data_IF_472215024362
#
_entry.id   IF_472215024362
#
_cell.length_a   1.000
_cell.length_b   1.000
_cell.length_c   1.000
_cell.angle_alpha   90.00
_cell.angle_beta   90.00
_cell.angle_gamma   90.00
#
_symmetry.space_group_name_H-M   'P 1'
#
loop_
_entity.id
_entity.type
_entity.pdbx_description
1 polymer ?
#
# COMPACT_ATOMS: atom_id res chain seq x y z
N UNK A 1 30.55 19.55 70.81
CA UNK A 1 30.73 20.84 69.52
C UNK A 1 29.74 19.87 68.44
N UNK A 2 28.53 20.38 68.07
CA UNK A 2 27.76 20.06 66.83
C UNK A 2 28.18 20.92 65.94
N UNK A 3 28.93 20.28 64.77
CA UNK A 3 29.07 21.38 63.30
C UNK A 3 27.65 20.95 62.58
N UNK A 4 26.71 22.06 62.48
CA UNK A 4 25.83 21.83 61.24
C UNK A 4 26.45 22.23 60.08
N UNK A 5 26.40 21.55 59.41
CA UNK A 5 26.60 21.21 57.82
C UNK A 5 25.99 22.02 56.99
N UNK A 6 26.12 23.33 56.71
CA UNK A 6 25.02 23.97 55.60
C UNK A 6 24.62 22.95 53.93
N UNK A 7 23.39 22.88 54.19
CA UNK A 7 22.76 22.14 53.04
C UNK A 7 23.33 23.70 51.70
N UNK A 8 23.82 23.06 51.22
CA UNK A 8 23.95 23.71 49.51
C UNK A 8 22.62 23.76 49.26
N UNK A 9 21.88 24.68 48.36
CA UNK A 9 20.76 24.44 47.61
C UNK A 9 20.86 24.45 46.35
N UNK A 10 19.96 23.94 45.68
CA UNK A 10 20.03 24.51 44.16
C UNK A 10 19.90 25.57 43.49
N UNK A 11 20.58 26.18 42.76
CA UNK A 11 20.61 27.28 42.28
C UNK A 11 19.18 27.16 40.98
N UNK A 12 18.66 28.45 40.27
CA UNK A 12 17.60 28.12 39.37
C UNK A 12 18.20 27.68 38.35
N UNK A 13 19.11 28.49 38.04
CA UNK A 13 19.68 28.47 36.63
C UNK A 13 20.33 26.39 36.64
N UNK A 14 20.91 25.97 37.68
CA UNK A 14 21.17 24.55 37.35
C UNK A 14 20.03 23.58 37.41
N UNK A 15 18.77 24.20 38.11
CA UNK A 15 17.45 23.19 37.57
C UNK A 15 17.25 23.02 36.04
N UNK A 16 17.15 24.43 35.78
CA UNK A 16 16.89 25.20 34.42
C UNK A 16 17.59 24.19 33.58
N UNK A 17 19.01 24.27 33.80
CA UNK A 17 19.85 23.65 32.72
C UNK A 17 19.35 21.55 32.71
N UNK A 18 19.58 21.49 33.57
CA UNK A 18 18.81 19.96 33.77
C UNK A 18 17.66 19.67 32.92
N UNK A 19 16.27 20.44 33.30
CA UNK A 19 15.20 19.98 32.37
C UNK A 19 15.01 20.66 31.18
N UNK A 20 16.26 21.41 30.12
CA UNK A 20 16.32 22.14 29.22
C UNK A 20 17.72 20.35 28.23
N UNK A 21 18.26 20.13 28.91
CA UNK A 21 18.90 18.97 28.48
C UNK A 21 18.13 17.38 28.60
N UNK A 22 17.16 17.38 29.88
CA UNK A 22 16.13 16.01 29.68
C UNK A 22 15.83 16.37 28.77
N UNK A 23 14.86 17.58 28.68
CA UNK A 23 14.27 17.55 27.37
C UNK A 23 14.00 17.45 26.00
N UNK A 24 15.61 17.90 25.70
CA UNK A 24 16.45 17.57 24.29
C UNK A 24 17.06 15.91 24.12
N UNK A 25 17.32 15.13 25.50
CA UNK A 25 17.43 13.74 25.21
C UNK A 25 16.04 13.35 24.99
N UNK A 26 15.11 13.27 25.57
CA UNK A 26 13.97 12.76 25.60
C UNK A 26 12.90 12.81 24.01
N UNK A 27 13.46 14.18 23.15
CA UNK A 27 13.00 14.11 22.03
C UNK A 27 13.62 13.43 21.08
N UNK A 28 15.11 13.19 21.34
CA UNK A 28 16.06 12.29 20.37
C UNK A 28 15.40 11.16 20.42
N UNK A 29 15.63 10.72 21.99
CA UNK A 29 15.24 9.16 22.16
C UNK A 29 13.72 8.13 21.54
N UNK A 30 12.82 9.25 21.45
CA UNK A 30 11.63 8.98 21.03
C UNK A 30 11.60 9.07 19.82
N UNK A 31 12.36 9.83 18.49
CA UNK A 31 12.34 9.81 17.16
C UNK A 31 13.39 8.87 16.74
N UNK A 32 14.57 8.37 17.69
CA UNK A 32 15.24 6.99 17.52
C UNK A 32 14.22 5.33 17.86
N UNK A 33 13.95 5.79 18.33
CA UNK A 33 12.13 4.38 19.25
C UNK A 33 11.88 4.46 18.16
N UNK A 34 11.05 5.25 17.43
CA UNK A 34 9.91 5.26 16.54
C UNK A 34 11.03 4.30 15.62
N UNK A 35 11.95 4.65 14.78
CA UNK A 35 12.27 4.15 13.62
C UNK A 35 13.19 2.88 13.90
N UNK A 36 13.99 2.27 15.13
CA UNK A 36 13.87 1.18 15.69
C UNK A 36 12.50 0.04 15.36
N UNK A 37 11.50 0.33 15.71
CA UNK A 37 10.24 -0.32 15.84
C UNK A 37 9.80 -0.35 14.22
N UNK A 38 9.61 0.56 13.43
CA UNK A 38 9.22 0.50 12.04
C UNK A 38 10.53 -0.75 11.38
N UNK A 39 11.80 -0.38 11.83
CA UNK A 39 13.01 -1.53 11.13
C UNK A 39 12.51 -2.54 11.90
N UNK A 40 11.79 -3.06 12.95
CA UNK A 40 12.17 -4.47 13.51
C UNK A 40 10.33 -4.57 13.00
N UNK A 41 9.71 -4.36 12.90
CA UNK A 41 8.51 -4.55 12.22
C UNK A 41 8.71 -4.87 10.83
N UNK A 42 9.15 -4.53 10.05
CA UNK A 42 9.32 -4.30 8.69
C UNK A 42 10.23 -5.76 8.07
N UNK A 43 11.64 -6.08 8.89
CA UNK A 43 12.16 -7.34 9.05
C UNK A 43 11.44 -8.45 9.85
N UNK A 44 10.43 -8.23 11.09
CA UNK A 44 9.17 -9.49 11.09
C UNK A 44 8.31 -9.97 9.97
N UNK A 45 7.91 -8.79 9.25
CA UNK A 45 7.20 -8.99 7.70
C UNK A 45 7.86 -9.84 6.57
N UNK A 46 9.11 -9.21 6.45
CA UNK A 46 9.89 -10.21 6.00
C UNK A 46 10.22 -11.71 5.91
N UNK A 47 10.65 -11.70 7.78
CA UNK A 47 11.09 -13.09 7.87
C UNK A 47 9.80 -13.66 8.07
N UNK A 48 8.68 -13.19 8.14
CA UNK A 48 7.27 -14.35 7.95
C UNK A 48 6.48 -14.70 6.59
N UNK A 49 6.77 -13.58 5.28
CA UNK A 49 6.96 -13.84 4.11
C UNK A 49 7.83 -15.07 3.63
N UNK A 50 9.19 -14.78 3.91
CA UNK A 50 9.89 -15.79 3.79
C UNK A 50 9.61 -17.04 3.86
N UNK A 51 9.79 -17.30 5.48
CA UNK A 51 9.25 -18.06 5.73
C UNK A 51 7.81 -19.30 5.26
N UNK A 52 6.69 -18.14 5.16
CA UNK A 52 5.40 -18.96 4.63
C UNK A 52 5.81 -19.04 2.75
N UNK A 53 6.48 -18.35 2.31
CA UNK A 53 6.88 -18.77 0.77
C UNK A 53 7.52 -20.17 0.71
N UNK A 54 8.32 -20.11 1.70
CA UNK A 54 9.33 -21.66 1.80
C UNK A 54 7.85 -23.21 1.92
N UNK A 55 7.46 -22.58 3.13
CA UNK A 55 5.88 -23.21 3.14
C UNK A 55 5.52 -23.55 2.14
N UNK A 56 4.52 -22.67 1.08
CA UNK A 56 4.08 -22.70 0.15
C UNK A 56 4.81 -23.85 -0.76
N UNK A 57 6.23 -23.44 -1.23
CA UNK A 57 7.44 -24.28 -2.27
C UNK A 57 7.15 -25.45 -1.99
N UNK A 58 6.98 -26.04 -0.24
CA UNK A 58 7.71 -27.45 -0.01
C UNK A 58 5.93 -28.01 -0.41
N UNK A 59 4.73 -27.51 -0.25
CA UNK A 59 3.57 -27.61 -0.75
C UNK A 59 3.44 -28.68 -2.14
N UNK A 60 3.70 -27.21 -2.80
CA UNK A 60 4.03 -27.28 -4.08
C UNK A 60 4.99 -28.64 -4.92
N UNK A 61 5.75 -28.66 -4.13
CA UNK A 61 6.89 -29.72 -3.87
C UNK A 61 6.06 -30.89 -3.84
N UNK A 62 5.29 -31.20 -2.44
CA UNK A 62 5.32 -32.44 -2.74
C UNK A 62 3.28 -32.82 -3.43
N UNK A 63 2.61 -31.94 -4.09
CA UNK A 63 1.22 -32.07 -4.23
C UNK A 63 1.38 -31.57 -5.83
N UNK A 64 2.38 -31.26 -6.19
CA UNK A 64 2.75 -29.98 -7.66
C UNK A 64 1.53 -29.33 -8.03
N UNK A 65 0.67 -28.73 -7.19
CA UNK A 65 0.06 -27.33 -6.67
C UNK A 65 0.57 -26.80 -5.94
N UNK A 66 -0.18 -24.95 -5.92
CA UNK A 66 0.12 -24.29 -4.57
C UNK A 66 -1.63 -24.55 -3.81
N UNK A 67 -1.20 -24.43 -2.31
CA UNK A 67 -2.41 -24.79 -1.59
C UNK A 67 -3.53 -23.80 -2.01
N UNK A 68 -4.71 -24.05 -2.26
CA UNK A 68 -5.85 -22.96 -2.39
C UNK A 68 -6.09 -22.18 -1.65
N UNK A 69 -5.86 -22.24 -0.16
CA UNK A 69 -5.68 -21.12 1.06
C UNK A 69 -5.58 -21.08 1.54
N UNK A 70 -4.94 -20.01 2.42
CA UNK A 70 -3.64 -19.74 3.71
C UNK A 70 -3.76 -21.04 4.41
N UNK A 71 -5.42 -21.65 4.72
CA UNK A 71 -5.42 -22.82 5.68
C UNK A 71 -5.31 -24.08 5.19
N UNK A 72 -5.35 -24.19 4.01
CA UNK A 72 -4.98 -25.12 3.11
C UNK A 72 -3.20 -25.99 3.64
N UNK A 73 -2.68 -24.80 3.10
CA UNK A 73 -1.20 -24.79 3.35
C UNK A 73 -0.32 -25.60 4.76
N UNK A 74 0.94 -25.79 4.86
CA UNK A 74 1.02 -26.85 6.06
C UNK A 74 0.69 -28.38 6.27
N UNK A 75 -0.09 -28.66 5.09
CA UNK A 75 -1.07 -30.26 5.47
C UNK A 75 -2.57 -29.49 6.07
N UNK A 76 -2.52 -28.67 5.96
CA UNK A 76 -3.64 -27.47 6.53
C UNK A 76 -4.03 -27.63 8.42
N UNK A 77 -2.50 -27.02 8.47
CA UNK A 77 -2.17 -26.45 9.77
C UNK A 77 -1.86 -24.91 9.64
N UNK A 78 -1.85 -24.57 8.30
CA UNK A 78 -2.43 -22.89 7.57
C UNK A 78 -0.78 -22.70 7.47
N UNK A 79 -0.44 -21.25 7.39
CA UNK A 79 1.09 -20.40 7.82
C UNK A 79 1.01 -19.77 8.68
N UNK A 80 2.06 -20.05 9.53
CA UNK A 80 2.31 -18.94 10.97
C UNK A 80 2.87 -17.60 10.33
N UNK A 81 2.50 -16.56 11.36
CA UNK A 81 2.77 -15.49 11.27
C UNK A 81 2.93 -14.91 12.72
N UNK A 82 4.01 -13.66 12.76
CA UNK A 82 4.04 -12.86 14.05
C UNK A 82 2.77 -12.71 14.33
N UNK A 83 2.21 -12.56 15.87
CA UNK A 83 1.49 -11.64 16.37
C UNK A 83 1.19 -10.50 15.76
N UNK A 84 0.13 -9.98 15.04
CA UNK A 84 -0.22 -8.92 14.20
C UNK A 84 -0.47 -8.58 12.98
N UNK A 85 0.23 -9.65 12.01
CA UNK A 85 0.58 -9.78 10.98
C UNK A 85 -0.80 -10.32 10.42
N UNK A 86 -1.22 -10.05 9.92
CA UNK A 86 -2.44 -10.14 8.54
C UNK A 86 -1.75 -10.63 7.52
N UNK A 87 -1.69 -11.88 6.86
CA UNK A 87 -2.03 -12.80 5.51
C UNK A 87 -2.91 -12.28 4.33
N UNK A 88 -2.69 -12.08 3.41
CA UNK A 88 -3.66 -12.03 2.04
C UNK A 88 -3.54 -12.95 1.17
N UNK A 89 -3.91 -13.74 0.57
CA UNK A 89 -2.98 -14.67 -0.35
C UNK A 89 -4.05 -14.71 -1.89
N UNK A 90 -3.02 -15.37 -2.81
CA UNK A 90 -3.76 -14.89 -4.05
C UNK A 90 -3.01 -16.23 -5.28
N UNK A 91 -3.89 -17.15 -5.28
CA UNK A 91 -3.11 -18.00 -6.39
C UNK A 91 -3.77 -18.51 -7.67
N UNK A 92 -3.05 -18.58 -8.42
CA UNK A 92 -3.29 -19.37 -10.06
C UNK A 92 -2.62 -20.95 -10.59
N UNK A 93 -2.98 -21.78 -9.87
CA UNK A 93 -2.75 -23.26 -10.65
C UNK A 93 -3.02 -23.56 -11.52
N UNK A 94 -4.15 -22.93 -12.46
CA UNK A 94 -4.53 -23.07 -14.11
C UNK A 94 -3.50 -22.69 -15.27
N UNK A 95 -2.43 -21.74 -14.54
CA UNK A 95 -1.34 -21.69 -15.75
C UNK A 95 -0.32 -22.33 -15.97
N UNK A 96 0.92 -22.64 -16.30
CA UNK A 96 2.08 -22.93 -16.03
C UNK A 96 3.16 -21.98 -16.82
N UNK A 97 4.23 -21.36 -15.88
CA UNK A 97 3.99 -22.03 -14.57
C UNK A 97 2.72 -21.43 -13.59
N UNK A 98 2.62 -22.41 -12.43
CA UNK A 98 1.73 -21.80 -11.83
C UNK A 98 2.11 -20.94 -10.88
N UNK A 99 1.63 -20.06 -9.86
CA UNK A 99 1.88 -18.74 -9.27
C UNK A 99 1.05 -18.67 -8.27
N UNK A 100 1.60 -18.24 -6.96
CA UNK A 100 1.16 -17.51 -5.79
C UNK A 100 1.49 -16.03 -5.43
N UNK A 101 0.56 -15.10 -4.99
CA UNK A 101 0.88 -14.10 -4.17
C UNK A 101 0.53 -14.22 -2.96
N UNK A 102 1.65 -13.91 -2.21
CA UNK A 102 1.16 -13.49 -0.46
C UNK A 102 1.74 -12.00 -0.16
N UNK A 103 0.67 -11.23 0.68
CA UNK A 103 1.14 -10.59 1.74
C UNK A 103 0.83 -10.30 2.66
N UNK A 104 1.43 -9.79 3.23
CA UNK A 104 1.52 -9.53 5.00
C UNK A 104 1.50 -8.21 5.65
N UNK A 105 0.28 -7.71 6.46
CA UNK A 105 0.51 -6.46 6.84
C UNK A 105 0.78 -6.33 8.05
N UNK A 106 0.96 -5.57 9.12
CA UNK A 106 1.07 -5.17 10.29
C UNK A 106 0.77 -3.67 10.58
N UNK A 107 0.41 -2.70 11.13
CA UNK A 107 -0.37 -1.40 10.96
C UNK A 107 -0.20 -0.86 9.80
N UNK A 108 0.53 -0.19 9.22
CA UNK A 108 0.81 0.89 7.60
C UNK A 108 1.73 -0.10 6.94
N UNK A 109 2.51 -1.21 7.36
CA UNK A 109 3.59 -1.42 6.39
C UNK A 109 2.92 -2.63 5.75
N UNK A 110 2.65 -2.99 4.74
CA UNK A 110 2.93 -3.98 3.69
C UNK A 110 3.88 -4.27 2.72
N UNK A 111 3.86 -5.79 2.68
CA UNK A 111 4.91 -6.08 2.34
C UNK A 111 4.58 -7.47 1.21
N UNK A 112 4.69 -7.71 0.46
CA UNK A 112 4.37 -8.99 -0.71
C UNK A 112 5.27 -9.99 -1.41
N UNK A 113 4.72 -11.18 -1.67
CA UNK A 113 6.45 -12.12 -1.86
C UNK A 113 5.76 -12.95 -2.96
N UNK A 114 6.29 -13.13 -3.93
CA UNK A 114 5.51 -14.62 -5.07
C UNK A 114 6.54 -15.33 -5.28
N UNK A 115 6.22 -16.81 -6.43
CA UNK A 115 7.12 -17.84 -6.12
C UNK A 115 8.37 -17.39 -6.88
N UNK A 116 8.27 -16.12 -7.75
CA UNK A 116 9.88 -15.74 -8.35
C UNK A 116 10.42 -14.25 -7.50
N UNK A 117 9.80 -13.70 -6.55
CA UNK A 117 10.49 -12.79 -5.95
C UNK A 117 10.62 -12.79 -4.51
N UNK A 118 12.08 -12.01 -4.10
CA UNK A 118 12.18 -11.61 -2.38
C UNK A 118 10.83 -10.83 -2.24
N UNK A 119 10.90 -10.87 -0.64
CA UNK A 119 10.07 -10.10 -0.12
C UNK A 119 10.08 -8.75 -0.47
N UNK A 120 8.78 -7.57 -1.27
CA UNK A 120 9.34 -6.60 -1.74
C UNK A 120 7.78 -5.30 -0.84
N UNK A 121 7.70 -4.22 -0.94
CA UNK A 121 6.32 -3.56 -0.27
C UNK A 121 5.66 -3.36 -1.29
N UNK A 122 4.47 -3.78 -0.79
CA UNK A 122 2.95 -4.24 -1.99
C UNK A 122 2.28 -5.27 -1.47
N UNK A 123 0.87 -5.44 -2.24
CA UNK A 123 -0.38 -6.21 -2.06
C UNK A 123 -0.12 -7.18 -2.92
N UNK A 124 -1.10 -8.38 -2.93
CA UNK A 124 -1.36 -9.41 -3.61
C UNK A 124 -2.29 -9.18 -4.91
N UNK A 125 -3.29 -9.05 -3.71
CA UNK A 125 -4.65 -8.80 -3.85
C UNK A 125 -5.39 -7.65 -4.44
N UNK A 126 -5.57 -7.64 -5.28
CA UNK A 126 -6.19 -6.04 -5.88
C UNK A 126 -8.13 -6.28 -5.43
N UNK A 127 -8.33 -5.54 -4.44
CA UNK A 127 -9.49 -5.18 -3.66
C UNK A 127 -10.73 -4.89 -4.60
N UNK A 128 -10.03 -3.68 -5.55
CA UNK A 128 -10.92 -3.08 -6.24
C UNK A 128 -11.41 -3.92 -7.97
N UNK A 129 -10.94 -5.45 -8.12
CA UNK A 129 -11.76 -6.31 -8.81
C UNK A 129 -12.80 -6.51 -8.53
N UNK A 130 -13.74 -6.19 -9.63
CA UNK A 130 -15.50 -5.85 -9.94
C UNK A 130 -15.71 -5.46 -9.04
N UNK A 131 -15.48 -4.07 -8.68
CA UNK A 131 -16.12 -2.71 -7.85
C UNK A 131 -16.88 -2.53 -8.36
N UNK A 132 -17.81 -2.09 -8.12
CA UNK A 132 -18.72 -0.55 -8.99
C UNK A 132 -17.92 0.61 -9.48
N UNK A 133 -18.26 0.52 -10.66
CA UNK A 133 -17.40 1.95 -11.20
C UNK A 133 -18.22 2.14 -12.44
N UNK A 134 -18.47 3.11 -13.25
CA UNK A 134 -18.98 4.05 -14.41
C UNK A 134 -18.77 2.67 -15.37
N UNK A 135 -17.90 2.04 -15.40
CA UNK A 135 -17.65 0.94 -17.19
C UNK A 135 -16.77 -0.13 -16.23
N UNK A 136 -17.18 -1.36 -16.13
CA UNK A 136 -16.64 -2.78 -15.81
C UNK A 136 -15.42 -2.69 -15.95
N UNK A 137 -15.27 -2.42 -17.20
CA UNK A 137 -13.63 -2.25 -17.62
C UNK A 137 -12.65 -1.57 -16.85
N UNK A 138 -12.84 -0.69 -15.87
CA UNK A 138 -12.39 0.08 -14.80
C UNK A 138 -11.90 -0.62 -13.51
N UNK A 139 -12.35 -1.96 -13.49
CA UNK A 139 -12.29 -2.77 -12.62
C UNK A 139 -11.77 -4.53 -12.98
N UNK A 140 -12.11 -4.89 -14.30
CA UNK A 140 -12.06 -6.08 -14.63
C UNK A 140 -10.65 -6.74 -14.42
N UNK A 141 -9.48 -6.12 -14.00
CA UNK A 141 -8.54 -6.40 -13.49
C UNK A 141 -7.37 -6.40 -15.92
N UNK A 142 -8.18 -5.74 -16.71
CA UNK A 142 -7.51 -6.31 -17.89
C UNK A 142 -7.00 -4.63 -17.42
N UNK A 143 -5.49 -4.92 -18.21
CA UNK A 143 -4.47 -3.37 -18.24
C UNK A 143 -4.69 -3.02 -19.50
N UNK A 144 -5.05 -4.05 -20.79
CA UNK A 144 -4.55 -3.48 -21.84
C UNK A 144 -5.37 -2.09 -22.16
N UNK A 145 -4.76 -1.71 -23.48
CA UNK A 145 -5.64 -0.02 -23.86
C UNK A 145 -6.93 -0.49 -25.02
N UNK A 146 -7.21 -1.62 -24.77
CA UNK A 146 -8.33 -1.88 -25.41
C UNK A 146 -9.43 -3.25 -24.79
N UNK A 147 -10.86 -2.68 -24.16
CA UNK A 147 -11.54 -2.03 -23.86
C UNK A 147 -10.53 -1.06 -23.14
N UNK A 148 -11.03 0.66 -23.67
CA UNK A 148 -11.17 1.73 -22.00
C UNK A 148 -12.46 2.27 -21.94
N UNK A 149 -12.63 2.75 -20.76
CA UNK A 149 -13.61 4.14 -20.71
C UNK A 149 -13.45 4.94 -20.82
N UNK A 150 -13.95 5.91 -22.08
CA UNK A 150 -13.87 7.39 -22.18
C UNK A 150 -15.49 8.08 -21.68
N UNK A 151 -14.12 9.29 -21.73
CA UNK A 151 -15.83 10.84 -21.29
C UNK A 151 -15.38 11.94 -22.31
N UNK A 152 -15.96 12.57 -22.22
CA UNK A 152 -15.94 14.06 -22.66
C UNK A 152 -14.68 14.73 -22.16
N UNK A 153 -14.90 15.97 -22.57
CA UNK A 153 -13.27 17.04 -22.45
C UNK A 153 -13.54 17.90 -21.29
N UNK A 154 -12.47 18.71 -21.01
CA UNK A 154 -12.39 19.21 -19.57
C UNK A 154 -12.20 18.37 -18.88
N UNK A 155 -11.97 18.48 -17.50
CA UNK A 155 -11.78 18.13 -16.21
C UNK A 155 -12.80 17.29 -15.83
N UNK A 156 -12.48 15.91 -15.81
CA UNK A 156 -13.67 14.91 -15.67
C UNK A 156 -13.36 13.98 -14.56
N UNK A 157 -13.84 12.76 -14.05
CA UNK A 157 -13.45 12.21 -12.82
C UNK A 157 -14.13 10.95 -13.47
N UNK A 158 -13.60 9.55 -13.04
CA UNK A 158 -14.27 7.78 -12.29
C UNK A 158 -13.81 7.95 -11.03
N UNK A 159 -15.39 7.39 -10.44
CA UNK A 159 -14.81 6.57 -9.06
C UNK A 159 -15.43 5.08 -8.82
N UNK A 160 -14.90 4.41 -8.41
CA UNK A 160 -14.61 3.25 -8.09
C UNK A 160 -15.30 2.98 -6.41
N UNK A 161 -16.25 2.46 -6.34
CA UNK A 161 -16.68 2.31 -4.85
C UNK A 161 -16.32 0.77 -4.49
N UNK A 162 -15.87 0.26 -4.04
CA UNK A 162 -14.84 -0.99 -3.07
C UNK A 162 -16.52 -2.05 -2.63
N UNK A 163 -17.53 -1.60 -2.17
CA UNK A 163 -18.72 -1.56 -1.57
C UNK A 163 -18.28 -1.43 -0.30
N UNK A 164 -17.70 -1.99 0.44
CA UNK A 164 -17.48 -1.55 1.93
C UNK A 164 -15.65 -1.27 2.38
N UNK A 165 -15.33 -0.39 3.86
CA UNK A 165 -14.77 0.51 3.75
C UNK A 165 -13.15 -1.00 4.02
N UNK A 166 -12.35 -1.10 3.33
CA UNK A 166 -11.15 -1.43 3.11
C UNK A 166 -9.99 -0.90 3.72
N UNK A 167 -8.80 -1.84 4.03
CA UNK A 167 -7.55 -1.00 4.50
C UNK A 167 -7.42 -1.01 2.98
N UNK A 168 -6.60 0.35 2.65
CA UNK A 168 -6.03 -0.04 1.54
C UNK A 168 -4.76 1.06 1.35
N UNK A 169 -3.56 0.80 0.87
CA UNK A 169 -1.54 1.37 1.25
C UNK A 169 -1.72 1.89 -0.14
N UNK A 170 -2.25 1.44 -1.08
CA UNK A 170 -2.09 2.21 -2.71
C UNK A 170 -3.01 1.79 -3.33
N UNK A 171 -3.30 2.48 -4.47
CA UNK A 171 -3.73 2.36 -5.77
C UNK A 171 -3.22 2.91 -6.76
N UNK A 172 -3.86 2.41 -7.92
CA UNK A 172 -2.61 1.87 -9.19
C UNK A 172 -3.80 2.22 -10.05
N UNK A 173 -3.24 3.38 -11.36
CA UNK A 173 -4.34 3.37 -12.17
C UNK A 173 -3.68 3.40 -13.48
N UNK A 174 -3.88 2.92 -14.44
CA UNK A 174 -3.85 2.65 -15.88
C UNK A 174 -4.99 3.91 -16.85
N UNK A 175 -4.44 5.09 -17.16
CA UNK A 175 -5.20 6.14 -18.41
C UNK A 175 -4.68 5.22 -19.82
N UNK A 176 -4.74 5.50 -20.55
CA UNK A 176 -4.69 5.44 -21.94
C UNK A 176 -3.54 5.43 -22.57
N UNK A 177 -2.31 4.50 -22.83
CA UNK A 177 -0.81 4.43 -23.34
C UNK A 177 -0.42 4.13 -24.52
N UNK A 178 -1.56 3.45 -25.41
CA UNK A 178 -0.49 2.80 -26.46
C UNK A 178 0.19 4.13 -27.46
N UNK A 179 -0.02 5.39 -27.15
CA UNK A 179 0.47 6.43 -27.76
C UNK A 179 1.46 6.98 -26.52
N UNK A 180 1.93 7.07 -25.80
CA UNK A 180 2.72 6.79 -25.02
C UNK A 180 2.56 8.61 -24.75
N UNK A 181 0.97 8.79 -23.86
CA UNK A 181 0.35 10.54 -24.04
C UNK A 181 0.84 10.57 -22.10
N UNK A 182 1.24 12.16 -22.26
CA UNK A 182 0.85 12.59 -20.64
C UNK A 182 -0.64 13.11 -20.32
N UNK A 183 -1.47 12.86 -19.66
CA UNK A 183 -2.63 13.59 -18.94
C UNK A 183 -2.18 14.67 -17.62
N UNK A 184 -3.36 15.47 -18.22
CA UNK A 184 -2.77 16.92 -17.77
C UNK A 184 -3.97 16.43 -16.38
N UNK A 185 -3.57 17.60 -15.20
CA UNK A 185 -4.62 17.80 -14.19
C UNK A 185 -4.75 16.24 -12.93
N UNK A 186 -3.66 15.34 -13.86
CA UNK A 186 -3.80 13.78 -13.15
C UNK A 186 -4.17 13.85 -11.15
N UNK A 187 -5.43 13.99 -10.59
CA UNK A 187 -5.01 13.51 -9.62
C UNK A 187 -6.27 12.34 -9.00
N UNK A 188 -5.23 11.65 -8.12
CA UNK A 188 -6.25 10.39 -7.03
C UNK A 188 -6.38 10.85 -5.40
N UNK A 189 -7.42 10.56 -5.65
CA UNK A 189 -8.18 10.60 -4.10
C UNK A 189 -8.95 9.37 -3.33
N UNK A 190 -8.92 9.40 -2.20
CA UNK A 190 -9.64 8.27 -1.21
C UNK A 190 -10.56 8.39 -0.68
N UNK A 191 -11.37 7.73 -0.10
CA UNK A 191 -12.40 8.45 0.82
C UNK A 191 -12.95 6.82 1.48
N UNK A 192 -13.35 7.09 2.82
CA UNK A 192 -14.56 6.08 3.63
C UNK A 192 -15.55 6.54 3.33
N UNK A 193 -15.99 7.31 3.40
CA UNK A 193 -17.55 7.71 3.15
C UNK A 193 -18.00 8.16 2.16
N UNK A 194 -17.46 8.50 1.32
CA UNK A 194 -17.98 9.41 -0.11
C UNK A 194 -17.61 10.49 0.08
N UNK A 195 -18.04 11.55 1.12
CA UNK A 195 -17.76 13.25 1.28
C UNK A 195 -16.47 13.84 1.59
N UNK A 196 -15.66 13.02 2.81
CA UNK A 196 -14.59 13.42 2.89
C UNK A 196 -13.21 12.40 2.37
N UNK A 197 -12.57 13.33 1.13
CA UNK A 197 -11.84 12.89 0.44
C UNK A 197 -10.39 13.31 1.08
N UNK A 198 -9.01 12.57 0.54
CA UNK A 198 -7.47 12.43 0.81
C UNK A 198 -6.98 12.53 -0.27
N UNK A 199 -6.23 13.44 -0.94
CA UNK A 199 -5.75 13.18 -2.47
C UNK A 199 -4.45 12.61 -2.19
N UNK A 200 -4.04 11.03 -2.52
CA UNK A 200 -3.09 10.42 -2.87
C UNK A 200 -2.17 11.03 -3.69
N UNK A 201 -2.40 11.59 -5.08
CA UNK A 201 -1.60 11.59 -5.75
C UNK A 201 -2.28 13.51 -6.28
N UNK A 202 -1.39 14.37 -6.45
CA UNK A 202 -1.61 14.88 -7.53
C UNK A 202 -0.53 15.88 -8.57
N UNK A 203 -1.04 15.82 -9.55
CA UNK A 203 -0.04 16.19 -10.65
C UNK A 203 0.69 17.65 -10.68
N UNK A 204 -0.48 18.58 -9.91
CA UNK A 204 -0.15 19.92 -9.73
C UNK A 204 0.96 19.98 -8.82
N UNK A 205 1.48 19.23 -7.67
CA UNK A 205 2.50 19.44 -6.62
C UNK A 205 3.83 17.93 -7.04
N UNK A 206 3.47 16.73 -8.02
CA UNK A 206 4.34 16.10 -7.83
C UNK A 206 4.95 16.02 -9.34
N UNK A 207 4.44 16.56 -10.28
CA UNK A 207 4.36 16.52 -11.41
C UNK A 207 3.85 15.86 -11.87
N UNK A 208 3.74 15.79 -13.70
CA UNK A 208 2.57 15.20 -14.52
C UNK A 208 3.72 13.62 -15.23
N UNK A 209 3.55 12.90 -15.70
CA UNK A 209 3.83 11.69 -16.23
C UNK A 209 3.52 10.91 -17.35
N UNK A 210 4.83 10.33 -18.21
CA UNK A 210 4.32 9.78 -19.04
C UNK A 210 3.01 8.14 -18.58
N UNK A 211 1.91 8.04 -19.69
CA UNK A 211 1.48 6.83 -19.12
C UNK A 211 2.33 5.77 -20.47
N UNK A 212 2.08 4.43 -19.53
CA UNK A 212 2.74 3.05 -19.80
C UNK A 212 1.79 2.29 -19.36
N UNK A 213 2.32 0.48 -20.26
CA UNK A 213 1.85 -0.26 -19.50
C UNK A 213 1.94 -1.12 -18.41
N UNK A 214 2.93 0.10 -17.35
CA UNK A 214 3.21 -0.54 -15.76
C UNK A 214 2.11 -0.24 -15.25
N UNK A 215 1.38 1.02 -15.77
CA UNK A 215 0.41 1.91 -14.95
C UNK A 215 1.47 2.91 -14.03
N UNK A 216 0.23 3.57 -13.09
CA UNK A 216 0.63 4.61 -11.93
C UNK A 216 0.41 3.99 -10.39
N UNK A 217 1.40 3.48 -9.91
CA UNK A 217 0.98 3.56 -8.47
C UNK A 217 1.22 4.23 -7.39
N UNK A 218 0.22 5.13 -6.49
CA UNK A 218 0.31 6.10 -6.10
C UNK A 218 -0.03 5.23 -4.49
N UNK A 219 1.55 5.38 -3.70
CA UNK A 219 1.36 4.70 -2.39
C UNK A 219 1.06 5.54 -1.21
N UNK A 220 0.34 5.17 -0.06
CA UNK A 220 0.18 5.90 1.07
C UNK A 220 0.01 5.11 1.97
N UNK A 221 -0.33 5.88 3.33
CA UNK A 221 -0.32 5.60 4.75
C UNK A 221 -1.70 4.24 4.59
N UNK A 222 -1.92 3.14 4.92
CA UNK A 222 -2.67 2.26 5.50
C UNK A 222 -3.64 2.87 5.55
N UNK A 223 -5.08 2.84 5.21
CA UNK A 223 -6.14 3.29 5.83
C UNK A 223 -7.44 2.95 5.12
N UNK A 224 -8.57 3.21 6.07
CA UNK A 224 -10.11 2.75 5.52
C UNK A 224 -10.42 3.40 4.56
N UNK A 225 -10.91 2.18 3.21
CA UNK A 225 -11.07 2.93 1.98
C UNK A 225 -12.33 2.10 1.55
N UNK A 226 -13.46 2.98 0.94
CA UNK A 226 -14.42 2.37 0.13
C UNK A 226 -14.14 3.21 -0.95
N UNK A 227 -14.32 4.41 -1.26
CA UNK A 227 -14.29 5.05 -3.10
C UNK A 227 -12.91 5.27 -3.21
N UNK A 228 -12.25 5.61 -4.31
CA UNK A 228 -11.37 5.59 -5.33
C UNK A 228 -11.68 6.94 -6.27
N UNK A 229 -11.40 7.81 -5.89
CA UNK A 229 -11.84 8.99 -7.34
C UNK A 229 -10.56 9.38 -8.04
N UNK A 230 -10.52 9.48 -9.03
CA UNK A 230 -9.34 9.70 -10.41
C UNK A 230 -9.62 10.67 -11.14
N UNK A 231 -8.65 12.15 -11.58
CA UNK A 231 -9.12 12.93 -12.26
C UNK A 231 -8.02 13.01 -13.14
N UNK A 232 -8.86 13.82 -14.68
CA UNK A 232 -7.92 13.81 -15.64
C UNK A 232 -8.40 14.91 -16.22
N UNK A 233 -7.81 15.96 -17.22
CA UNK A 233 -8.19 17.12 -18.04
C UNK A 233 -7.22 16.91 -19.56
N UNK A 234 -8.04 15.86 -20.26
CA UNK A 234 -7.51 15.80 -21.93
C UNK A 234 -5.97 15.28 -21.40
N UNK A 235 -5.20 15.07 -22.80
CA UNK A 235 -3.75 14.85 -22.74
C UNK A 235 -3.29 15.35 -23.99
N UNK A 236 -1.31 14.70 -23.53
CA UNK A 236 -0.54 15.55 -25.12
C UNK A 236 -1.13 15.30 -26.41
N UNK A 237 -1.83 14.16 -26.58
CA UNK A 237 -2.86 13.34 -27.78
C UNK A 237 -3.93 13.97 -28.23
N UNK A 238 -4.99 14.37 -27.29
CA UNK A 238 -5.58 14.94 -27.64
C UNK A 238 -6.85 15.31 -26.30
N UNK A 239 -7.91 15.96 -26.85
CA UNK A 239 -8.48 16.64 -25.27
C UNK A 239 -9.36 15.94 -24.71
N UNK A 240 -9.97 14.41 -25.07
CA UNK A 240 -10.30 13.30 -24.47
C UNK A 240 -9.72 12.61 -23.08
N UNK A 241 -10.39 12.15 -22.08
CA UNK A 241 -10.12 11.14 -21.08
C UNK A 241 -10.50 10.44 -21.15
N UNK A 242 -9.76 9.05 -20.90
CA UNK A 242 -9.27 7.68 -20.92
C UNK A 242 -9.00 6.76 -19.60
N UNK A 243 -9.59 6.14 -19.25
CA UNK A 243 -9.34 5.29 -18.02
C UNK A 243 -9.09 3.60 -18.58
N UNK A 244 -8.44 2.78 -18.21
CA UNK A 244 -8.31 1.83 -18.48
C UNK A 244 -8.66 0.63 -17.61
N UNK A 245 -7.77 0.76 -16.15
CA UNK A 245 -8.05 0.43 -15.32
C UNK A 245 -7.61 0.81 -13.81
N UNK A 246 -8.18 0.84 -12.68
CA UNK A 246 -7.72 1.29 -11.23
C UNK A 246 -7.74 0.07 -10.28
N UNK A 247 -6.77 0.01 -10.06
CA UNK A 247 -6.54 -1.38 -8.46
C UNK A 247 -6.22 -0.72 -7.38
N UNK A 248 -6.79 -1.34 -6.60
CA UNK A 248 -6.18 -0.96 -5.01
C UNK A 248 -5.59 -2.19 -3.99
N UNK A 249 -4.85 -2.19 -3.02
CA UNK A 249 -3.99 -3.05 -2.85
C UNK A 249 -3.73 -2.32 -1.16
#
# INVERSE_FOLDING_TARGET
MNTTQKQKGFTIVELLIVIVVIGILAAITIVAFNGIQERARSTGLVSDLRGASTQLKLDYAGTNAYPATIAAANNGMGLESTPGTTYRYSVNNNTFPQTFCLSATEGTMFYMITESTMPVEGSCVNIALGATAPSAYLTDGNTATNPYYGTGTGLQSVTVDLGSAQDVGSVKVWHYYADSRTYFATKTEVSENGTNWTTVFDSASAGTYQESSAGKTHSFDLRKVRYIRDWINGSTSNTGNHWVEIQAY
#
